data_IF_998632574401
#
_entry.id   IF_998632574401
#
_cell.length_a   1.000
_cell.length_b   1.000
_cell.length_c   1.000
_cell.angle_alpha   90.00
_cell.angle_beta   90.00
_cell.angle_gamma   90.00
#
_symmetry.space_group_name_H-M   'P 1'
#
loop_
_entity.id
_entity.type
_entity.pdbx_description
1 polymer ?
#
# COMPACT_ATOMS: atom_id res chain seq x y z
N UNK A 1 -17.45 1.10 70.66
CA UNK A 1 -16.75 1.98 69.26
C UNK A 1 -15.77 1.11 68.68
N UNK A 2 -17.30 0.49 67.46
CA UNK A 2 -16.60 -0.57 66.31
C UNK A 2 -16.26 -0.02 65.05
N UNK A 3 -14.99 -0.67 64.88
CA UNK A 3 -14.46 0.26 63.39
C UNK A 3 -15.14 -0.49 62.58
N UNK A 4 -15.60 0.98 61.47
CA UNK A 4 -16.41 -0.24 60.05
C UNK A 4 -15.09 -0.18 59.29
N UNK A 5 -15.18 -1.39 58.45
CA UNK A 5 -14.08 -2.01 57.70
C UNK A 5 -14.43 -0.68 55.93
N UNK A 6 -13.48 -0.48 55.75
CA UNK A 6 -12.86 0.47 54.51
C UNK A 6 -13.33 -0.96 52.99
N UNK A 7 -13.93 -0.34 52.57
CA UNK A 7 -14.06 -1.34 51.54
C UNK A 7 -13.51 -0.64 49.98
N UNK A 8 -12.33 -0.92 49.64
CA UNK A 8 -11.38 -0.79 48.44
C UNK A 8 -12.43 -1.32 47.21
N UNK A 9 -12.82 -0.16 46.49
CA UNK A 9 -13.62 0.15 45.47
C UNK A 9 -12.59 -0.13 44.05
N UNK A 10 -11.75 -1.23 43.85
CA UNK A 10 -10.96 -1.58 42.46
C UNK A 10 -11.84 -1.52 41.30
N UNK A 11 -11.51 -0.21 40.96
CA UNK A 11 -12.23 0.06 39.52
C UNK A 11 -11.22 -0.84 38.58
N UNK A 12 -12.19 -1.81 37.78
CA UNK A 12 -12.01 -2.81 36.54
C UNK A 12 -12.06 -2.17 35.41
N UNK A 13 -10.78 -1.53 34.85
CA UNK A 13 -10.94 -0.65 33.83
C UNK A 13 -10.80 -1.63 32.81
N UNK A 14 -12.15 -2.11 32.26
CA UNK A 14 -12.40 -2.72 30.94
C UNK A 14 -11.81 -1.53 29.92
N UNK A 15 -10.47 -2.67 29.35
CA UNK A 15 -10.31 -1.96 27.72
C UNK A 15 -10.73 -2.84 26.93
N UNK A 16 -12.21 -1.88 26.21
CA UNK A 16 -12.10 -2.81 24.97
C UNK A 16 -11.73 -2.61 23.90
N UNK A 17 -11.04 -4.05 23.68
CA UNK A 17 -10.48 -3.96 22.27
C UNK A 17 -11.69 -4.04 21.06
N UNK A 18 -11.46 -2.58 20.74
CA UNK A 18 -12.49 -3.21 19.42
C UNK A 18 -11.30 -3.46 18.59
N UNK A 19 -12.32 -4.35 18.37
CA UNK A 19 -11.66 -5.09 16.98
C UNK A 19 -11.97 -4.36 15.31
N UNK A 20 -11.65 -3.83 15.76
CA UNK A 20 -11.60 -2.71 14.56
C UNK A 20 -11.82 -3.65 12.92
N UNK A 21 -12.47 -3.87 12.40
CA UNK A 21 -12.11 -4.46 10.91
C UNK A 21 -11.72 -3.32 10.36
N UNK A 22 -10.60 -3.84 9.82
CA UNK A 22 -9.59 -3.09 9.51
C UNK A 22 -10.34 -2.64 7.95
N UNK A 23 -11.06 -0.94 7.40
CA UNK A 23 -10.91 -1.07 6.35
C UNK A 23 -9.55 -0.59 5.80
N UNK A 24 -10.26 -0.14 4.62
CA UNK A 24 -8.93 0.11 3.30
C UNK A 24 -8.47 1.48 3.92
N UNK A 25 -7.26 2.08 3.96
CA UNK A 25 -6.39 3.03 4.42
C UNK A 25 -7.24 4.51 3.62
N UNK A 26 -7.25 5.44 4.17
CA UNK A 26 -7.84 6.32 3.55
C UNK A 26 -7.11 7.58 3.13
N UNK A 27 -7.20 9.00 2.56
CA UNK A 27 -6.10 10.11 2.66
C UNK A 27 -6.15 11.14 4.05
N UNK A 28 -5.08 11.02 4.33
CA UNK A 28 -4.32 11.30 5.62
C UNK A 28 -4.43 10.89 7.05
N UNK A 29 -4.47 9.44 6.48
CA UNK A 29 -3.91 8.47 7.22
C UNK A 29 -2.50 8.09 7.33
N UNK A 30 -2.23 7.56 8.17
CA UNK A 30 -0.64 6.88 8.04
C UNK A 30 -0.18 5.95 7.53
N UNK A 31 0.56 5.89 6.52
CA UNK A 31 1.19 4.88 5.64
C UNK A 31 1.52 3.83 6.39
N UNK A 32 1.88 2.91 6.43
CA UNK A 32 2.42 1.70 6.89
C UNK A 32 3.83 1.41 6.58
N UNK A 33 4.34 1.00 7.76
CA UNK A 33 6.25 1.00 7.52
C UNK A 33 6.38 -0.85 7.91
N UNK A 34 5.93 -1.54 6.39
CA UNK A 34 5.90 -2.72 6.41
C UNK A 34 7.34 -3.30 5.13
N UNK A 35 7.68 -4.25 5.55
CA UNK A 35 8.46 -5.02 4.78
C UNK A 35 7.85 -5.93 3.44
N UNK A 36 8.30 -5.85 2.80
CA UNK A 36 8.02 -6.90 2.00
C UNK A 36 8.92 -7.65 1.05
N UNK A 37 9.02 -8.61 0.18
CA UNK A 37 10.34 -9.30 -0.67
C UNK A 37 9.91 -8.93 -1.94
N UNK A 38 10.53 -8.63 -2.94
CA UNK A 38 11.06 -7.98 -4.10
C UNK A 38 10.59 -8.78 -5.20
N UNK A 39 10.17 -8.53 -6.41
CA UNK A 39 10.62 -9.46 -7.94
C UNK A 39 12.12 -10.14 -7.44
N UNK A 40 13.04 -10.08 -7.13
CA UNK A 40 14.45 -10.21 -6.85
C UNK A 40 14.81 -11.23 -5.94
N UNK A 41 13.47 -11.30 -4.84
CA UNK A 41 13.48 -11.85 -3.75
C UNK A 41 14.32 -10.99 -2.55
N UNK A 42 14.64 -10.34 -2.63
CA UNK A 42 15.53 -8.59 -1.71
C UNK A 42 14.56 -8.66 -0.84
N UNK A 43 14.87 -8.52 0.29
CA UNK A 43 13.67 -7.64 1.47
C UNK A 43 13.69 -6.05 0.87
N UNK A 44 12.40 -5.38 1.10
CA UNK A 44 11.80 -4.39 0.64
C UNK A 44 11.44 -3.34 2.26
N UNK A 45 12.10 -2.53 2.37
CA UNK A 45 10.92 -2.06 3.67
C UNK A 45 10.28 -0.58 3.04
N UNK A 46 8.88 -0.66 2.85
CA UNK A 46 8.16 0.53 2.32
C UNK A 46 8.82 2.25 3.22
N UNK A 47 8.98 2.13 4.58
CA UNK A 47 9.58 3.34 5.24
C UNK A 47 10.62 3.86 4.65
N UNK A 48 11.37 2.80 4.46
CA UNK A 48 12.82 3.47 3.72
C UNK A 48 12.59 4.13 1.96
N UNK A 49 12.04 3.62 1.79
CA UNK A 49 11.31 3.78 0.44
C UNK A 49 10.79 5.92 0.56
N UNK A 50 9.71 5.65 0.78
CA UNK A 50 9.02 6.99 1.57
C UNK A 50 10.45 8.25 1.88
N UNK A 51 11.25 7.60 2.36
CA UNK A 51 12.55 8.38 2.71
C UNK A 51 13.04 8.72 1.53
N UNK A 52 13.16 8.07 1.05
CA UNK A 52 14.52 8.53 -0.41
C UNK A 52 13.56 8.86 -1.46
N UNK A 53 12.26 9.59 -1.64
CA UNK A 53 11.60 10.10 -2.98
C UNK A 53 10.66 11.37 -2.17
N UNK A 54 10.37 12.06 -2.53
CA UNK A 54 9.16 13.27 -2.40
C UNK A 54 8.10 12.87 -2.40
N UNK A 55 7.87 11.33 -2.66
CA UNK A 55 6.49 10.52 -3.43
C UNK A 55 6.79 9.44 -3.75
N UNK A 56 5.54 8.38 -3.06
CA UNK A 56 5.25 6.99 -3.33
C UNK A 56 4.61 6.40 -3.39
N UNK A 57 4.00 5.91 -4.59
CA UNK A 57 3.39 5.62 -5.39
C UNK A 57 3.05 3.94 -4.93
N UNK A 58 2.20 3.54 -4.19
CA UNK A 58 2.36 2.28 -3.82
C UNK A 58 0.20 1.91 -4.44
N UNK A 59 0.66 0.75 -5.44
CA UNK A 59 -0.55 -0.06 -6.20
C UNK A 59 -0.65 -1.24 -6.02
N UNK A 60 -1.93 -2.04 -5.53
CA UNK A 60 -2.32 -3.25 -5.49
C UNK A 60 -3.04 -3.30 -6.18
N UNK A 61 -2.80 -4.72 -6.76
CA UNK A 61 -3.60 -5.59 -8.05
C UNK A 61 -3.94 -6.28 -7.82
N UNK A 62 -5.05 -7.62 -8.43
CA UNK A 62 -5.68 -9.22 -7.46
C UNK A 62 -4.41 -9.64 -8.07
N UNK A 63 -3.87 -10.15 -9.52
CA UNK A 63 -3.15 -11.24 -9.78
C UNK A 63 -2.47 -10.35 -10.84
N UNK A 64 -0.66 -10.81 -11.07
CA UNK A 64 0.39 -10.66 -12.20
C UNK A 64 -0.65 -11.62 -13.58
N UNK A 65 0.24 -10.45 -14.69
CA UNK A 65 -0.88 -11.17 -15.79
C UNK A 65 -1.62 -11.13 -16.34
N UNK A 66 -2.59 -10.68 -15.28
CA UNK A 66 -4.03 -10.72 -15.96
C UNK A 66 -4.65 -9.13 -17.03
N UNK A 67 -5.51 -9.17 -17.62
CA UNK A 67 -5.39 -8.35 -18.42
C UNK A 67 -5.81 -7.28 -17.87
N UNK A 68 -6.68 -6.88 -16.94
CA UNK A 68 -6.96 -5.54 -16.08
C UNK A 68 -5.67 -4.88 -14.79
N UNK A 69 -4.48 -6.31 -14.71
CA UNK A 69 -3.66 -5.68 -13.60
C UNK A 69 -2.76 -5.42 -14.72
N UNK A 70 -2.23 -6.27 -16.05
CA UNK A 70 -1.27 -5.42 -17.26
C UNK A 70 -1.77 -4.44 -17.88
N UNK A 71 -3.02 -3.75 -17.99
CA UNK A 71 -3.35 -2.60 -18.62
C UNK A 71 -2.91 -1.77 -17.52
N UNK A 72 -3.50 -1.90 -15.79
CA UNK A 72 -2.71 -0.99 -14.92
C UNK A 72 -1.04 -0.71 -14.54
N UNK A 73 -0.57 -1.79 -15.08
CA UNK A 73 1.18 -2.11 -15.06
C UNK A 73 1.58 -0.89 -16.19
N UNK A 74 1.27 -1.05 -17.10
CA UNK A 74 1.55 -0.82 -18.52
C UNK A 74 1.44 0.68 -18.29
N UNK A 75 -0.08 1.32 -18.21
CA UNK A 75 0.04 2.89 -17.60
C UNK A 75 0.74 3.36 -17.03
N UNK A 76 1.10 2.54 -16.06
CA UNK A 76 2.07 3.26 -15.14
C UNK A 76 3.51 3.37 -15.69
N UNK A 77 4.10 2.11 -16.13
CA UNK A 77 5.29 2.51 -17.04
C UNK A 77 5.45 3.33 -17.78
N UNK A 78 4.46 3.53 -18.97
CA UNK A 78 3.75 4.35 -19.76
C UNK A 78 3.94 5.92 -19.33
N UNK A 79 3.82 6.31 -17.86
CA UNK A 79 3.27 7.42 -17.14
C UNK A 79 5.06 7.60 -16.47
N UNK A 80 5.73 6.38 -16.24
CA UNK A 80 6.88 6.72 -15.34
C UNK A 80 7.98 7.59 -15.27
N UNK A 81 8.32 8.04 -16.51
CA UNK A 81 9.49 9.11 -16.68
C UNK A 81 8.73 10.63 -16.09
N UNK A 82 7.32 10.89 -16.23
CA UNK A 82 6.56 11.78 -16.35
C UNK A 82 6.39 11.82 -14.36
N UNK A 83 5.71 10.87 -14.15
CA UNK A 83 6.13 10.57 -12.34
C UNK A 83 7.29 10.73 -11.88
N UNK A 84 8.47 10.17 -12.83
CA UNK A 84 9.84 10.47 -11.93
C UNK A 84 10.26 11.51 -11.73
N UNK A 85 10.00 12.63 -12.85
CA UNK A 85 10.17 14.26 -13.20
C UNK A 85 9.70 14.70 -11.69
N UNK A 86 8.44 14.47 -10.94
CA UNK A 86 8.01 14.76 -10.09
C UNK A 86 7.95 14.18 -8.62
N UNK A 87 8.80 13.03 -8.70
CA UNK A 87 9.65 12.59 -7.80
C UNK A 87 9.15 11.85 -7.12
N UNK A 88 8.26 11.00 -7.63
CA UNK A 88 7.22 9.53 -7.65
C UNK A 88 8.23 8.30 -7.88
N UNK A 89 8.54 7.69 -6.65
CA UNK A 89 8.41 6.22 -6.86
C UNK A 89 7.24 5.22 -6.76
N UNK A 90 7.46 4.14 -7.95
CA UNK A 90 6.50 3.03 -7.77
C UNK A 90 6.36 2.08 -7.55
N UNK A 91 5.78 1.46 -6.13
CA UNK A 91 5.92 -0.14 -5.83
C UNK A 91 4.66 -0.70 -6.16
N UNK A 92 4.48 -2.04 -7.17
CA UNK A 92 3.47 -2.74 -6.98
C UNK A 92 2.91 -3.87 -6.08
N UNK A 93 2.12 -4.14 -5.65
CA UNK A 93 2.21 -5.23 -4.45
C UNK A 93 0.97 -5.67 -5.15
N UNK A 94 1.19 -7.20 -4.92
CA UNK A 94 0.17 -8.71 -5.32
C UNK A 94 0.34 -9.70 -4.32
N UNK A 95 -0.58 -10.44 -4.44
CA UNK A 95 -0.49 -11.79 -3.42
C UNK A 95 0.41 -12.89 -4.44
N UNK A 96 0.76 -12.34 -5.26
CA UNK A 96 1.53 -13.37 -5.94
C UNK A 96 3.47 -13.82 -5.66
N UNK A 97 3.73 -14.84 -6.43
CA UNK A 97 4.64 -15.49 -5.54
C UNK A 97 5.92 -14.50 -6.08
N UNK A 98 7.33 -14.74 -5.53
CA UNK A 98 8.34 -14.06 -6.50
C UNK A 98 8.64 -14.44 -8.14
N UNK A 99 8.71 -15.64 -8.26
CA UNK A 99 9.31 -16.16 -9.91
C UNK A 99 8.12 -15.21 -10.80
N UNK A 100 6.19 -15.46 -10.17
CA UNK A 100 5.39 -14.45 -11.37
C UNK A 100 5.71 -13.26 -10.83
N UNK A 101 6.16 -12.37 -9.79
CA UNK A 101 6.15 -11.03 -10.31
C UNK A 101 7.18 -10.46 -11.22
N UNK A 102 8.27 -11.66 -11.42
CA UNK A 102 9.36 -11.34 -12.05
C UNK A 102 9.35 -11.49 -13.15
N UNK A 103 8.40 -13.08 -13.88
CA UNK A 103 8.04 -13.27 -14.87
C UNK A 103 7.18 -11.88 -15.30
N UNK A 104 5.99 -11.29 -14.78
CA UNK A 104 5.37 -10.07 -14.88
C UNK A 104 5.99 -8.93 -15.41
N UNK A 105 7.04 -8.55 -14.83
CA UNK A 105 7.84 -7.35 -14.78
C UNK A 105 8.99 -7.45 -16.14
N UNK A 106 9.14 -9.39 -16.35
CA UNK A 106 10.64 -8.66 -17.12
C UNK A 106 9.38 -8.79 -18.79
N UNK A 107 8.15 -9.82 -18.56
CA UNK A 107 7.33 -9.31 -19.80
C UNK A 107 6.50 -8.12 -20.19
N UNK A 108 6.36 -7.53 -19.44
CA UNK A 108 6.21 -5.94 -19.23
C UNK A 108 7.36 -4.96 -19.43
N UNK A 109 8.10 -5.10 -19.18
CA UNK A 109 9.74 -4.57 -18.90
C UNK A 109 9.12 -3.10 -17.93
N UNK A 110 8.43 -3.34 -16.85
CA UNK A 110 8.16 -2.66 -15.70
C UNK A 110 9.71 -1.99 -15.04
N UNK A 111 9.87 -0.76 -15.36
CA UNK A 111 10.52 -0.08 -14.41
C UNK A 111 10.60 0.26 -13.18
N UNK A 112 9.82 0.07 -12.76
CA UNK A 112 9.51 0.28 -10.99
C UNK A 112 9.62 -1.50 -9.89
N UNK A 113 9.46 -1.06 -9.00
CA UNK A 113 9.59 -2.74 -8.18
C UNK A 113 8.50 -3.13 -8.05
N UNK A 114 8.47 -4.18 -8.38
CA UNK A 114 7.39 -5.31 -7.77
C UNK A 114 6.99 -5.98 -6.38
N UNK A 115 6.56 -5.56 -5.35
CA UNK A 115 6.24 -6.89 -4.04
C UNK A 115 5.15 -7.99 -4.42
N UNK A 116 6.39 -8.90 -3.97
CA UNK A 116 5.86 -10.45 -3.83
C UNK A 116 4.82 -10.40 -2.41
N UNK A 117 3.68 -10.85 -2.21
CA UNK A 117 3.06 -10.87 -1.13
C UNK A 117 2.13 -11.88 -0.43
N UNK A 118 2.44 -13.31 -0.87
CA UNK A 118 1.80 -14.59 -0.64
C UNK A 118 1.37 -14.74 0.90
N UNK A 119 2.06 -14.03 1.55
CA UNK A 119 1.22 -13.98 3.36
C UNK A 119 0.31 -12.82 3.24
N UNK A 120 0.56 -11.85 2.29
CA UNK A 120 -0.87 -10.36 2.71
C UNK A 120 -0.19 -9.97 3.78
N UNK A 121 1.08 -9.64 4.04
CA UNK A 121 1.59 -8.49 4.95
C UNK A 121 1.84 -7.13 5.08
N UNK A 122 1.89 -7.17 3.75
CA UNK A 122 1.93 -5.54 3.02
C UNK A 122 0.26 -5.46 2.54
N UNK A 123 -0.42 -6.45 2.08
CA UNK A 123 -1.82 -6.05 1.75
C UNK A 123 -2.52 -5.81 2.98
N UNK A 124 -2.89 -6.77 4.03
CA UNK A 124 -2.52 -6.04 5.43
C UNK A 124 -2.90 -5.39 6.18
N UNK A 125 -1.47 -5.15 6.20
CA UNK A 125 -0.84 -3.32 7.07
C UNK A 125 -1.89 -2.01 5.95
N UNK A 126 -2.12 -2.10 4.82
CA UNK A 126 -2.66 -1.29 4.17
C UNK A 126 -4.36 -1.49 4.25
N UNK A 127 -4.71 -2.62 5.65
CA UNK A 127 -6.29 -2.76 5.57
C UNK A 127 -7.10 -3.62 4.70
N UNK A 128 -6.52 -3.76 3.42
CA UNK A 128 -7.53 -4.06 2.43
C UNK A 128 -7.33 -5.75 3.12
N UNK A 129 -8.70 -6.08 3.79
CA UNK A 129 -9.59 -7.84 3.96
C UNK A 129 -10.21 -8.01 2.86
N UNK A 130 -10.39 -9.25 2.98
CA UNK A 130 -11.30 -10.16 1.90
C UNK A 130 -10.52 -11.13 1.19
N UNK A 131 -10.58 -11.78 0.25
CA UNK A 131 -10.92 -12.90 -0.59
C UNK A 131 -9.59 -13.70 -1.16
N UNK A 132 -8.80 -13.24 -0.36
CA UNK A 132 -6.98 -13.45 -0.64
C UNK A 132 -6.25 -12.86 -1.52
N UNK A 133 -6.96 -12.12 -2.63
CA UNK A 133 -6.66 -11.70 -3.87
C UNK A 133 -6.75 -10.01 -2.99
N UNK A 134 -5.23 -8.99 -3.84
CA UNK A 134 -5.18 -7.73 -2.98
C UNK A 134 -5.82 -6.90 -4.15
N UNK A 135 -7.34 -5.77 -3.66
CA UNK A 135 -8.26 -4.69 -4.08
C UNK A 135 -7.00 -3.80 -4.72
N UNK A 136 -7.81 -3.68 -6.14
CA UNK A 136 -7.11 -2.68 -7.18
C UNK A 136 -7.25 -1.19 -6.43
N UNK A 137 -6.88 -0.85 -5.35
CA UNK A 137 -6.32 0.18 -4.98
C UNK A 137 -4.88 0.69 -5.11
N UNK A 138 -4.89 2.04 -5.31
CA UNK A 138 -3.74 3.04 -5.41
C UNK A 138 -3.13 4.18 -4.16
N UNK A 139 -2.25 4.27 -3.32
CA UNK A 139 -2.04 5.34 -2.44
C UNK A 139 -1.14 5.72 -2.86
N UNK A 140 -0.58 7.31 -2.66
CA UNK A 140 0.34 8.36 -3.11
C UNK A 140 0.45 8.58 -1.79
N UNK A 141 2.29 8.11 -1.00
CA UNK A 141 2.20 8.73 0.10
C UNK A 141 3.32 10.16 -0.08
N UNK A 142 3.34 11.26 0.98
CA UNK A 142 4.22 12.03 1.19
C UNK A 142 4.25 12.03 2.51
N UNK A 143 5.88 12.36 2.74
CA UNK A 143 6.28 12.54 4.54
C UNK A 143 5.20 11.58 5.59
N UNK A 144 5.11 10.29 4.78
CA UNK A 144 4.52 9.15 5.63
C UNK A 144 3.41 9.06 5.65
N UNK A 145 2.19 10.07 4.94
CA UNK A 145 1.42 10.79 5.29
C UNK A 145 0.69 9.69 3.48
N UNK A 146 -0.60 9.30 4.06
CA UNK A 146 -1.32 9.34 2.48
C UNK A 146 -1.84 10.51 1.76
N UNK A 147 -1.88 11.07 0.41
CA UNK A 147 -2.00 12.39 -0.02
C UNK A 147 -2.90 12.13 -1.04
N UNK A 148 -3.17 10.70 -1.14
CA UNK A 148 -4.15 10.70 -2.68
C UNK A 148 -4.20 9.36 -2.73
N UNK A 149 -5.61 8.77 -3.40
CA UNK A 149 -5.99 7.55 -3.24
C UNK A 149 -7.17 7.39 -4.43
N UNK A 150 -6.50 6.22 -5.44
CA UNK A 150 -7.45 6.08 -6.53
C UNK A 150 -8.23 3.96 -6.32
N UNK A 151 -9.63 4.17 -6.30
CA UNK A 151 -9.96 2.78 -6.08
C UNK A 151 -10.64 2.30 -8.09
N UNK A 152 -10.02 1.02 -7.91
CA UNK A 152 -10.79 0.35 -9.22
C UNK A 152 -10.17 0.93 -10.79
N UNK A 153 -9.20 1.57 -10.91
CA UNK A 153 -8.46 2.61 -11.23
C UNK A 153 -7.71 1.47 -12.24
N UNK A 154 -7.29 1.11 -13.23
CA UNK A 154 -6.42 0.66 -14.87
C UNK A 154 -5.53 1.62 -15.26
N UNK A 155 -6.23 2.23 -17.01
CA UNK A 155 -5.42 2.93 -17.74
C UNK A 155 -4.69 4.38 -17.14
N UNK A 156 -5.75 4.90 -16.85
CA UNK A 156 -6.11 5.99 -16.18
C UNK A 156 -5.28 6.74 -14.87
N UNK A 157 -4.43 5.08 -14.26
CA UNK A 157 -3.90 5.88 -12.96
C UNK A 157 -2.61 6.81 -12.87
N UNK A 158 -1.96 6.43 -14.08
CA UNK A 158 -0.48 6.98 -13.69
C UNK A 158 -1.26 8.39 -14.55
N UNK A 159 -2.48 8.93 -15.02
CA UNK A 159 -2.68 10.53 -15.75
C UNK A 159 -3.73 11.14 -14.21
N UNK A 160 -4.20 10.16 -13.61
CA UNK A 160 -4.71 10.74 -12.21
C UNK A 160 -3.73 11.27 -11.22
N UNK A 161 -2.63 10.48 -10.81
CA UNK A 161 -1.41 10.82 -10.25
C UNK A 161 -1.15 12.48 -10.26
N UNK A 162 -0.50 12.36 -11.83
CA UNK A 162 0.04 13.43 -12.49
C UNK A 162 -1.12 14.61 -12.34
N UNK A 163 -2.24 14.62 -12.56
CA UNK A 163 -3.59 15.46 -12.41
C UNK A 163 -3.45 16.20 -11.08
N UNK A 164 -3.58 14.94 -10.01
CA UNK A 164 -3.21 15.30 -8.39
C UNK A 164 -2.23 16.59 -8.20
N UNK A 165 -0.67 15.55 -8.95
CA UNK A 165 0.26 16.44 -8.43
C UNK A 165 0.96 17.80 -9.29
N UNK A 166 -0.46 18.12 -9.93
CA UNK A 166 -0.43 19.50 -10.55
C UNK A 166 -0.72 20.33 -9.67
N UNK A 167 -2.55 19.86 -9.01
CA UNK A 167 -2.72 20.86 -7.96
C UNK A 167 -1.93 21.28 -7.04
N UNK A 168 -0.72 20.50 -6.39
CA UNK A 168 0.00 20.79 -5.30
C UNK A 168 1.07 21.50 -5.33
N UNK A 169 1.61 22.35 -6.71
CA UNK A 169 2.16 23.20 -6.84
C UNK A 169 2.06 24.41 -6.59
#
# INVERSE_FOLDING_TARGET
>A
MKPFPLVTLVAVSAMFFSSANAASLQVGDTAPVVSGITETGASLNLGDVYKKQPYTLVYFYPKADTPGCTKQGCALRDGNTELAKKGVAIVGVSADTVDAQKAFKEKYSFPFTLVADPDKTVIKAFGQTGNGLAKREAYLIKDGKIVYKDVGVTDQQANNVLKFLATQG
#
